data_IF_005569261086
#
_entry.id   IF_005569261086
#
_cell.length_a   1.000
_cell.length_b   1.000
_cell.length_c   1.000
_cell.angle_alpha   90.00
_cell.angle_beta   90.00
_cell.angle_gamma   90.00
#
_symmetry.space_group_name_H-M   'P 1'
#
loop_
_entity.id
_entity.type
_entity.pdbx_description
1 polymer ?
#
# COMPACT_ATOMS: atom_id res chain seq x y z
N UNK A 1 26.06 -12.87 -39.28
CA UNK A 1 25.34 -11.39 -39.49
C UNK A 1 24.62 -11.34 -41.02
N UNK A 2 23.38 -11.80 -40.44
CA UNK A 2 21.76 -12.04 -41.64
C UNK A 2 20.82 -11.18 -41.06
N UNK A 3 21.00 -10.27 -41.68
CA UNK A 3 19.75 -8.71 -41.36
C UNK A 3 18.16 -9.76 -41.92
N UNK A 4 17.67 -10.00 -40.93
CA UNK A 4 16.28 -10.51 -41.48
C UNK A 4 15.67 -8.98 -41.49
N UNK A 5 14.66 -8.65 -42.42
CA UNK A 5 13.74 -7.53 -42.98
C UNK A 5 12.46 -8.29 -42.13
N UNK A 6 11.41 -7.30 -41.38
CA UNK A 6 10.07 -8.00 -41.45
C UNK A 6 9.62 -7.09 -40.98
N UNK A 7 9.04 -7.38 -42.52
CA UNK A 7 8.03 -6.10 -43.41
C UNK A 7 6.34 -5.69 -42.66
N UNK A 8 5.98 -5.09 -42.43
CA UNK A 8 5.05 -4.53 -41.63
C UNK A 8 3.78 -4.51 -42.70
N UNK A 9 2.93 -5.13 -42.56
CA UNK A 9 1.52 -5.46 -42.72
C UNK A 9 0.33 -4.94 -42.20
N UNK A 10 0.17 -4.08 -41.90
CA UNK A 10 -1.40 -3.73 -41.83
C UNK A 10 -2.56 -4.46 -41.83
N UNK A 11 -2.96 -4.66 -40.70
CA UNK A 11 -4.32 -5.46 -40.68
C UNK A 11 -5.65 -4.11 -40.54
N UNK A 12 -6.79 -3.79 -41.06
CA UNK A 12 -7.66 -3.45 -40.43
C UNK A 12 -8.62 -4.26 -39.50
N UNK A 13 -9.22 -3.38 -38.39
CA UNK A 13 -10.33 -3.95 -37.55
C UNK A 13 -11.48 -3.61 -38.24
N UNK A 14 -12.01 -4.46 -38.12
CA UNK A 14 -13.59 -4.49 -38.87
C UNK A 14 -14.37 -4.53 -37.17
N UNK A 15 -14.96 -3.48 -37.06
CA UNK A 15 -15.63 -2.90 -36.10
C UNK A 15 -16.97 -4.02 -36.08
N UNK A 16 -17.51 -5.04 -35.24
CA UNK A 16 -18.27 -5.36 -34.81
C UNK A 16 -18.99 -5.11 -33.76
N UNK A 17 -20.36 -4.31 -34.01
CA UNK A 17 -21.12 -3.96 -33.00
C UNK A 17 -22.36 -4.98 -32.60
N UNK A 18 -22.16 -5.53 -31.53
CA UNK A 18 -23.09 -6.96 -31.15
C UNK A 18 -24.01 -5.63 -30.02
N UNK A 19 -25.20 -4.97 -30.29
CA UNK A 19 -26.22 -4.96 -29.80
C UNK A 19 -26.87 -5.46 -27.82
N UNK A 20 -26.45 -5.41 -27.30
CA UNK A 20 -27.02 -6.21 -26.25
C UNK A 20 -28.51 -4.61 -25.66
N UNK A 21 -29.97 -5.65 -25.53
CA UNK A 21 -31.27 -5.00 -24.73
C UNK A 21 -30.87 -5.29 -23.41
N UNK A 22 -31.33 -5.64 -22.42
CA UNK A 22 -32.04 -5.77 -21.26
C UNK A 22 -33.12 -6.49 -21.59
N UNK A 23 -33.68 -7.56 -20.70
CA UNK A 23 -34.57 -8.04 -20.34
C UNK A 23 -34.71 -7.74 -19.21
N UNK A 24 -36.11 -6.93 -18.49
CA UNK A 24 -36.29 -6.18 -17.31
C UNK A 24 -36.80 -8.03 -16.73
N UNK A 25 -36.77 -8.27 -15.70
CA UNK A 25 -37.69 -9.95 -15.00
C UNK A 25 -37.91 -8.21 -13.64
N UNK A 26 -39.41 -8.69 -13.81
CA UNK A 26 -40.58 -8.56 -12.39
C UNK A 26 -39.96 -9.42 -11.30
N UNK A 27 -40.17 -8.52 -10.04
CA UNK A 27 -39.92 -8.88 -8.89
C UNK A 27 -41.43 -9.72 -7.77
N UNK A 28 -41.97 -11.07 -8.20
CA UNK A 28 -43.11 -10.82 -7.25
C UNK A 28 -42.44 -11.89 -5.66
N UNK A 29 -42.53 -11.07 -4.63
CA UNK A 29 -42.74 -11.95 -3.38
C UNK A 29 -43.84 -12.55 -3.06
N UNK A 30 -44.20 -13.37 -1.99
CA UNK A 30 -45.29 -13.12 -0.97
C UNK A 30 -44.80 -13.07 0.19
N UNK A 31 -45.80 -12.10 0.77
CA UNK A 31 -45.40 -11.36 2.58
C UNK A 31 -45.62 -12.77 3.28
N UNK A 32 -45.00 -12.77 4.44
CA UNK A 32 -46.01 -13.37 5.43
C UNK A 32 -44.63 -13.89 7.05
N UNK A 33 -44.15 -12.27 7.53
CA UNK A 33 -43.30 -12.30 8.26
C UNK A 33 -43.89 -12.18 10.35
N UNK A 34 -43.61 -12.98 10.81
CA UNK A 34 -43.33 -12.97 12.12
C UNK A 34 -44.86 -12.32 12.72
N UNK A 35 -44.76 -13.13 14.48
CA UNK A 35 -44.33 -13.11 15.79
C UNK A 35 -44.97 -13.44 16.56
N UNK A 36 -44.71 -14.07 17.59
CA UNK A 36 -44.39 -13.81 18.65
C UNK A 36 -44.17 -15.39 19.86
N UNK A 37 -42.77 -15.17 20.51
CA UNK A 37 -42.38 -15.96 21.66
C UNK A 37 -42.68 -15.59 23.05
N UNK A 38 -42.59 -16.59 24.18
CA UNK A 38 -42.31 -17.07 25.55
C UNK A 38 -42.75 -17.43 26.32
N UNK A 39 -41.90 -18.57 26.53
CA UNK A 39 -41.19 -19.00 27.56
C UNK A 39 -42.16 -19.23 28.42
N UNK A 40 -42.72 -20.21 29.48
CA UNK A 40 -41.92 -20.70 30.65
C UNK A 40 -42.41 -21.90 31.21
N UNK A 41 -40.98 -23.21 31.71
CA UNK A 41 -41.75 -24.10 32.17
C UNK A 41 -42.55 -24.43 33.66
N UNK A 42 -43.04 -25.04 34.45
CA UNK A 42 -42.64 -25.73 35.58
C UNK A 42 -42.98 -26.72 35.88
N UNK A 43 -42.55 -27.57 36.73
CA UNK A 43 -42.31 -29.19 36.88
C UNK A 43 -43.70 -29.89 37.99
N UNK A 44 -43.71 -30.53 37.83
CA UNK A 44 -43.91 -31.76 39.05
C UNK A 44 -45.04 -33.08 39.18
N UNK A 45 -44.29 -33.97 38.50
CA UNK A 45 -44.56 -35.33 39.53
C UNK A 45 -45.23 -35.47 40.07
N UNK A 46 -45.91 -37.04 39.91
CA UNK A 46 -46.30 -37.89 41.60
C UNK A 46 -47.67 -38.75 41.61
N UNK A 47 -47.78 -39.73 41.21
CA UNK A 47 -48.94 -40.50 42.13
C UNK A 47 -49.80 -41.05 41.67
N UNK A 48 -50.21 -42.71 41.62
CA UNK A 48 -51.79 -42.97 41.82
C UNK A 48 -52.07 -44.79 41.58
N UNK A 49 -51.20 -45.74 42.08
CA UNK A 49 -51.72 -46.87 42.06
C UNK A 49 -52.37 -47.90 41.13
N UNK A 50 -51.65 -48.80 41.25
CA UNK A 50 -51.74 -50.70 41.64
C UNK A 50 -53.54 -50.65 40.05
N UNK A 51 -53.06 -51.89 39.95
CA UNK A 51 -53.23 -53.34 39.67
C UNK A 51 -52.52 -54.36 39.00
N UNK A 52 -52.17 -55.58 39.70
CA UNK A 52 -51.65 -56.81 39.41
C UNK A 52 -52.83 -57.39 39.19
N UNK A 53 -52.86 -58.14 37.47
CA UNK A 53 -54.06 -59.01 37.48
C UNK A 53 -53.31 -59.75 36.54
N UNK A 54 -53.37 -60.79 36.64
CA UNK A 54 -52.66 -61.96 35.74
C UNK A 54 -53.33 -62.53 34.51
N UNK A 55 -53.03 -62.61 33.85
CA UNK A 55 -53.84 -63.27 32.53
C UNK A 55 -53.08 -64.09 31.73
N UNK A 56 -53.28 -65.53 32.28
CA UNK A 56 -53.10 -66.25 31.33
C UNK A 56 -54.22 -66.74 30.36
N UNK A 57 -54.02 -65.91 29.28
CA UNK A 57 -55.27 -65.81 27.94
C UNK A 57 -54.61 -66.28 26.77
N UNK A 58 -54.23 -67.65 26.37
CA UNK A 58 -53.74 -67.99 25.66
C UNK A 58 -54.89 -67.11 24.12
N UNK A 59 -54.51 -66.30 23.11
CA UNK A 59 -55.35 -66.05 22.47
C UNK A 59 -54.37 -66.05 20.86
N UNK A 60 -54.57 -67.50 20.16
CA UNK A 60 -54.33 -67.95 18.81
C UNK A 60 -54.69 -66.75 18.02
N UNK A 61 -54.07 -65.82 17.39
CA UNK A 61 -53.98 -64.99 16.30
C UNK A 61 -53.02 -65.46 14.89
N UNK A 62 -53.50 -65.65 14.28
CA UNK A 62 -53.58 -66.55 13.22
C UNK A 62 -52.26 -67.26 12.15
N UNK A 63 -51.97 -67.54 12.36
CA UNK A 63 -51.26 -68.77 11.47
C UNK A 63 -52.40 -69.55 10.60
N UNK A 64 -52.19 -69.40 9.25
CA UNK A 64 -53.28 -70.01 8.35
C UNK A 64 -53.25 -71.06 8.24
N UNK A 65 -54.30 -72.21 8.84
CA UNK A 65 -54.17 -73.77 8.67
C UNK A 65 -53.69 -74.34 7.35
N UNK A 66 -52.56 -74.77 8.05
CA UNK A 66 -51.37 -75.62 6.57
C UNK A 66 -50.01 -75.04 6.73
N UNK A 67 -50.02 -73.96 7.51
CA UNK A 67 -48.79 -73.04 7.36
C UNK A 67 -47.11 -74.22 7.74
N UNK A 68 -46.01 -73.74 6.66
CA UNK A 68 -45.18 -74.80 7.05
C UNK A 68 -44.65 -76.05 6.65
N UNK A 69 -45.78 -76.69 5.24
CA UNK A 69 -46.19 -78.30 5.03
C UNK A 69 -45.52 -77.56 3.55
N UNK A 70 -44.80 -76.83 3.25
CA UNK A 70 -44.01 -76.81 1.86
C UNK A 70 -44.86 -76.54 0.19
N UNK A 71 -46.14 -75.79 0.63
CA UNK A 71 -47.44 -75.75 -0.55
C UNK A 71 -48.07 -74.28 0.07
N UNK A 72 -47.62 -73.17 -0.96
CA UNK A 72 -48.67 -71.86 -0.73
C UNK A 72 -49.96 -72.84 -0.66
N UNK A 73 -50.98 -72.45 0.24
CA UNK A 73 -52.25 -72.67 0.34
C UNK A 73 -53.11 -71.36 0.40
N UNK A 74 -54.13 -71.39 0.26
CA UNK A 74 -55.46 -70.23 0.39
C UNK A 74 -55.29 -69.77 1.89
N UNK A 75 -54.64 -68.17 1.84
CA UNK A 75 -54.28 -67.38 3.09
C UNK A 75 -52.74 -67.16 3.19
N UNK A 76 -52.28 -67.89 2.52
CA UNK A 76 -50.64 -67.57 3.03
C UNK A 76 -50.23 -66.89 1.26
N UNK A 77 -49.24 -66.45 1.57
CA UNK A 77 -48.41 -65.60 0.75
C UNK A 77 -46.57 -66.43 0.76
N UNK A 78 -46.31 -66.87 1.41
CA UNK A 78 -45.46 -68.07 1.13
C UNK A 78 -45.50 -69.09 2.41
N UNK A 79 -44.63 -69.77 1.76
CA UNK A 79 -44.48 -71.49 2.59
C UNK A 79 -43.10 -72.26 2.30
N UNK A 80 -41.96 -72.13 2.82
CA UNK A 80 -40.95 -72.82 2.75
C UNK A 80 -40.70 -73.92 3.52
N UNK A 81 -41.73 -74.43 4.13
CA UNK A 81 -41.92 -75.64 4.78
C UNK A 81 -41.09 -75.60 5.96
N UNK A 82 -40.60 -76.90 6.61
CA UNK A 82 -39.81 -76.28 7.84
C UNK A 82 -38.63 -75.62 7.95
N UNK A 83 -38.33 -74.70 6.93
CA UNK A 83 -37.37 -73.46 6.69
C UNK A 83 -38.37 -72.22 7.00
N UNK A 84 -39.35 -71.98 7.16
CA UNK A 84 -40.27 -70.89 7.77
C UNK A 84 -39.81 -70.80 9.16
N UNK A 85 -39.40 -68.88 9.47
CA UNK A 85 -38.34 -68.52 10.42
C UNK A 85 -39.30 -67.21 10.27
N UNK A 86 -39.43 -66.75 11.95
CA UNK A 86 -39.58 -65.33 11.87
C UNK A 86 -38.23 -64.47 11.72
N UNK A 87 -37.32 -64.68 11.52
CA UNK A 87 -36.36 -63.96 11.32
C UNK A 87 -35.81 -64.16 9.57
N UNK A 88 -36.64 -65.46 9.16
CA UNK A 88 -36.62 -65.46 7.46
C UNK A 88 -37.55 -65.06 6.86
N UNK A 89 -37.38 -64.96 5.16
CA UNK A 89 -37.92 -64.48 3.97
C UNK A 89 -39.24 -65.09 4.22
N UNK A 90 -39.56 -66.22 4.63
CA UNK A 90 -41.09 -66.24 4.81
C UNK A 90 -41.48 -66.62 6.23
N UNK A 91 -41.98 -65.88 7.62
CA UNK A 91 -42.16 -65.65 8.58
C UNK A 91 -42.78 -67.41 8.79
N UNK A 92 -42.95 -67.83 10.34
CA UNK A 92 -43.40 -68.76 11.15
C UNK A 92 -44.86 -68.90 10.49
N UNK A 93 -45.99 -67.29 10.46
CA UNK A 93 -47.23 -66.96 9.93
C UNK A 93 -47.45 -67.15 8.12
N UNK A 94 -46.77 -67.92 7.46
CA UNK A 94 -46.34 -67.88 6.38
C UNK A 94 -46.92 -66.61 5.51
N UNK A 95 -46.34 -65.51 6.23
CA UNK A 95 -46.10 -64.35 5.69
C UNK A 95 -45.07 -64.01 4.95
N UNK A 96 -45.00 -62.95 3.51
CA UNK A 96 -43.53 -62.78 3.44
C UNK A 96 -43.15 -61.51 4.16
N UNK A 97 -41.77 -61.56 4.33
CA UNK A 97 -40.55 -61.01 4.64
C UNK A 97 -40.83 -59.20 4.61
N UNK A 98 -41.63 -58.27 4.98
CA UNK A 98 -41.78 -57.04 4.90
C UNK A 98 -40.85 -56.04 5.33
N UNK A 99 -40.49 -54.85 4.43
CA UNK A 99 -39.47 -53.63 5.40
C UNK A 99 -40.76 -52.99 5.83
N UNK A 100 -39.83 -52.47 6.98
CA UNK A 100 -40.85 -51.05 7.70
C UNK A 100 -41.30 -52.14 8.92
N UNK A 101 -41.85 -53.55 9.13
CA UNK A 101 -42.47 -53.79 10.17
C UNK A 101 -41.78 -54.30 11.36
N UNK A 102 -40.69 -53.94 11.62
CA UNK A 102 -39.47 -53.69 12.92
C UNK A 102 -38.82 -54.97 13.16
N UNK A 103 -38.80 -55.67 12.15
CA UNK A 103 -37.67 -56.88 12.28
C UNK A 103 -36.97 -57.01 10.61
N UNK A 104 -35.78 -56.99 11.48
CA UNK A 104 -34.67 -57.38 10.33
C UNK A 104 -34.82 -59.18 9.81
N UNK A 105 -34.89 -59.34 8.61
CA UNK A 105 -35.11 -61.05 8.07
C UNK A 105 -33.66 -61.16 7.54
N UNK A 106 -32.91 -62.31 7.69
CA UNK A 106 -31.85 -62.66 7.26
C UNK A 106 -31.17 -62.46 6.18
N UNK A 107 -30.32 -61.68 5.09
CA UNK A 107 -30.18 -61.71 3.80
C UNK A 107 -31.33 -61.80 3.12
N UNK A 108 -32.43 -61.33 3.60
CA UNK A 108 -33.66 -60.13 2.35
C UNK A 108 -33.35 -58.44 2.80
N UNK A 109 -33.11 -58.22 4.07
CA UNK A 109 -32.91 -56.88 4.23
C UNK A 109 -31.42 -56.51 4.92
N UNK A 110 -30.68 -55.36 4.65
CA UNK A 110 -29.33 -55.23 5.57
C UNK A 110 -30.27 -54.23 7.11
N UNK A 111 -31.21 -53.53 7.22
CA UNK A 111 -32.11 -52.87 8.31
C UNK A 111 -33.62 -52.99 8.39
N UNK A 112 -34.13 -52.72 9.32
CA UNK A 112 -35.23 -52.22 9.76
C UNK A 112 -35.64 -50.88 10.67
N UNK A 113 -36.46 -50.01 10.29
CA UNK A 113 -36.70 -49.00 11.54
C UNK A 113 -38.45 -49.14 11.75
N UNK A 114 -39.15 -50.11 11.37
CA UNK A 114 -40.74 -50.27 11.44
C UNK A 114 -41.50 -48.48 10.70
N UNK A 115 -40.63 -48.41 9.83
CA UNK A 115 -41.65 -47.18 9.09
C UNK A 115 -41.48 -47.28 7.06
N UNK A 116 -41.56 -46.09 6.91
CA UNK A 116 -42.03 -46.14 5.35
C UNK A 116 -41.14 -44.33 4.62
N UNK A 117 -40.24 -44.37 5.48
CA UNK A 117 -39.21 -42.73 5.49
C UNK A 117 -37.95 -43.32 4.68
N UNK A 118 -37.51 -42.68 4.21
CA UNK A 118 -36.15 -42.60 3.43
C UNK A 118 -35.54 -41.80 4.35
N UNK A 119 -35.82 -40.92 5.06
CA UNK A 119 -34.61 -40.10 5.80
C UNK A 119 -34.02 -40.29 7.23
N UNK A 120 -34.08 -41.21 7.85
CA UNK A 120 -33.95 -42.04 9.06
C UNK A 120 -33.43 -43.30 8.76
N UNK A 121 -32.51 -44.24 9.76
CA UNK A 121 -31.98 -45.34 10.01
C UNK A 121 -32.16 -46.05 9.06
N UNK A 122 -33.18 -46.47 7.93
CA UNK A 122 -33.61 -47.06 7.38
C UNK A 122 -34.25 -46.46 5.64
N UNK A 123 -33.65 -46.96 4.71
CA UNK A 123 -34.52 -46.68 3.37
C UNK A 123 -36.29 -47.49 3.29
N UNK A 124 -36.59 -47.25 2.63
CA UNK A 124 -38.01 -48.17 2.15
C UNK A 124 -37.63 -49.27 1.68
N UNK A 125 -36.22 -49.43 1.00
CA UNK A 125 -36.08 -50.50 0.29
C UNK A 125 -35.19 -51.32 1.25
N UNK A 126 -35.38 -51.10 2.72
CA UNK A 126 -34.64 -51.83 3.96
C UNK A 126 -32.68 -51.95 3.29
N UNK A 127 -32.69 -50.74 2.65
CA UNK A 127 -30.62 -50.83 2.45
C UNK A 127 -30.99 -49.76 3.70
N UNK A 128 -29.21 -50.06 4.55
CA UNK A 128 -29.01 -48.85 5.36
C UNK A 128 -28.85 -47.99 4.84
N UNK A 129 -29.18 -46.64 5.69
CA UNK A 129 -28.75 -45.19 5.21
C UNK A 129 -27.28 -45.07 4.51
N UNK A 130 -26.66 -44.56 3.29
CA UNK A 130 -25.79 -44.05 2.99
C UNK A 130 -25.71 -43.12 2.44
N UNK A 131 -24.36 -42.53 3.02
CA UNK A 131 -23.65 -40.78 1.95
C UNK A 131 -23.79 -41.13 0.44
N UNK A 132 -24.80 -40.70 -0.37
CA UNK A 132 -24.65 -40.68 -1.59
C UNK A 132 -25.74 -41.54 -2.22
N UNK A 133 -26.75 -41.81 -1.70
CA UNK A 133 -27.94 -43.03 -1.76
C UNK A 133 -29.16 -41.81 -2.67
N UNK A 134 -28.70 -40.31 -2.47
CA UNK A 134 -29.84 -39.17 -2.70
C UNK A 134 -31.12 -39.04 -1.85
N UNK A 135 -30.95 -39.35 -0.36
CA UNK A 135 -31.62 -38.69 0.62
C UNK A 135 -31.11 -38.23 1.63
N UNK A 136 -31.33 -37.58 2.85
CA UNK A 136 -30.83 -36.67 3.37
C UNK A 136 -31.23 -37.36 4.41
N UNK A 137 -30.70 -37.63 5.56
CA UNK A 137 -30.86 -38.67 7.02
C UNK A 137 -30.27 -37.91 7.88
N UNK A 138 -31.73 -37.55 8.75
CA UNK A 138 -31.52 -36.79 9.68
C UNK A 138 -30.66 -37.43 10.92
N UNK A 139 -29.18 -36.77 11.52
CA UNK A 139 -28.13 -37.23 12.46
C UNK A 139 -27.14 -37.97 12.13
N UNK A 140 -27.35 -38.86 10.64
CA UNK A 140 -26.40 -39.18 9.92
C UNK A 140 -25.52 -38.26 9.18
N UNK A 141 -26.14 -37.46 8.21
CA UNK A 141 -25.49 -36.38 7.19
C UNK A 141 -25.95 -35.31 7.25
N UNK A 142 -25.21 -34.45 6.86
CA UNK A 142 -26.05 -33.19 6.83
C UNK A 142 -26.30 -32.61 4.93
N UNK A 143 -25.84 -33.33 4.33
CA UNK A 143 -26.31 -33.30 3.03
C UNK A 143 -25.99 -34.37 2.00
N UNK A 144 -26.87 -34.69 0.72
CA UNK A 144 -26.32 -35.92 -0.19
C UNK A 144 -27.18 -35.37 -1.13
N UNK A 145 -26.72 -35.35 -2.12
CA UNK A 145 -26.96 -35.22 -3.41
C UNK A 145 -26.37 -36.19 -4.72
N UNK A 146 -26.87 -37.58 -3.82
CA UNK A 146 -26.83 -38.96 -4.88
C UNK A 146 -25.39 -39.23 -5.72
N UNK A 147 -24.50 -38.71 -5.72
CA UNK A 147 -23.08 -38.92 -6.67
C UNK A 147 -22.02 -39.07 -5.22
N UNK A 148 -20.85 -39.30 -6.11
CA UNK A 148 -19.77 -39.58 -5.51
C UNK A 148 -18.49 -37.88 -6.23
N UNK A 149 -18.99 -36.73 -6.50
CA UNK A 149 -18.19 -36.06 -6.74
C UNK A 149 -18.25 -35.04 -5.35
N UNK A 150 -17.09 -34.08 -5.05
CA UNK A 150 -16.64 -34.00 -3.88
C UNK A 150 -17.04 -32.03 -4.17
N UNK A 151 -17.53 -31.83 -5.47
CA UNK A 151 -17.26 -30.05 -5.82
C UNK A 151 -18.58 -30.05 -6.27
N UNK A 152 -19.85 -30.31 -6.08
CA UNK A 152 -21.09 -29.82 -6.28
C UNK A 152 -22.23 -29.37 -5.28
N UNK A 153 -21.31 -29.15 -4.23
CA UNK A 153 -21.87 -28.77 -2.87
C UNK A 153 -22.01 -29.70 -1.74
N UNK A 154 -22.26 -31.10 -1.99
CA UNK A 154 -21.72 -31.85 -1.14
C UNK A 154 -20.87 -32.93 -1.30
N UNK A 155 -20.19 -33.22 0.08
CA UNK A 155 -18.76 -33.89 -0.59
C UNK A 155 -19.33 -35.58 -0.27
N UNK A 156 -17.90 -36.56 -0.61
CA UNK A 156 -18.26 -38.01 -0.12
C UNK A 156 -18.34 -38.22 1.24
N UNK A 157 -17.96 -37.51 2.29
CA UNK A 157 -18.56 -37.75 3.63
C UNK A 157 -20.10 -37.15 3.65
N UNK A 158 -20.72 -36.99 3.03
CA UNK A 158 -21.56 -35.97 3.32
C UNK A 158 -21.77 -35.04 4.50
N UNK A 159 -20.96 -34.16 3.90
CA UNK A 159 -20.77 -33.24 4.56
C UNK A 159 -20.72 -31.84 3.34
N UNK A 160 -21.72 -30.68 3.81
CA UNK A 160 -22.02 -29.52 2.70
C UNK A 160 -20.50 -28.87 2.33
N UNK A 161 -20.35 -28.62 1.06
CA UNK A 161 -18.67 -28.22 0.90
C UNK A 161 -18.91 -26.98 1.29
N UNK A 162 -17.55 -26.78 1.75
CA UNK A 162 -17.24 -25.29 2.29
C UNK A 162 -16.16 -24.54 1.99
N UNK A 163 -16.01 -23.36 2.07
CA UNK A 163 -14.71 -22.49 1.59
C UNK A 163 -13.63 -22.62 2.80
N UNK A 164 -12.50 -22.53 2.21
CA UNK A 164 -11.18 -22.96 2.86
C UNK A 164 -11.67 -24.75 3.25
N UNK A 165 -12.46 -25.59 3.25
CA UNK A 165 -11.79 -26.70 2.66
C UNK A 165 -10.99 -28.00 2.07
N UNK A 166 -10.44 -27.01 1.42
CA UNK A 166 -9.51 -27.43 -0.23
C UNK A 166 -10.23 -28.06 -1.27
N UNK A 167 -11.24 -27.69 -1.36
CA UNK A 167 -11.95 -28.64 -2.37
C UNK A 167 -12.86 -27.00 -2.87
N UNK A 168 -12.51 -26.94 -4.03
CA UNK A 168 -12.84 -25.77 -4.94
C UNK A 168 -14.52 -25.97 -5.37
N UNK A 169 -15.44 -25.49 -4.58
CA UNK A 169 -16.92 -25.78 -4.85
C UNK A 169 -17.37 -25.21 -5.89
N UNK A 170 -18.72 -25.71 -6.38
CA UNK A 170 -19.14 -25.02 -7.67
C UNK A 170 -19.96 -23.74 -7.51
N UNK A 171 -19.17 -22.98 -7.51
CA UNK A 171 -19.82 -21.17 -7.27
C UNK A 171 -18.79 -20.85 -6.50
N UNK A 172 -17.54 -21.27 -6.37
CA UNK A 172 -16.59 -20.79 -5.28
C UNK A 172 -15.33 -20.27 -6.55
N UNK A 173 -15.08 -19.25 -6.59
CA UNK A 173 -13.64 -18.98 -7.30
C UNK A 173 -12.34 -19.91 -7.39
N UNK A 174 -11.83 -19.38 -5.56
CA UNK A 174 -10.86 -19.94 -5.09
C UNK A 174 -11.16 -21.12 -3.95
N UNK A 175 -10.12 -21.56 -3.11
CA UNK A 175 -10.28 -22.48 -2.31
C UNK A 175 -8.85 -22.81 -2.00
N UNK A 176 -8.37 -22.43 -0.58
CA UNK A 176 -6.82 -22.45 -0.03
C UNK A 176 -6.57 -23.42 0.79
N UNK A 177 -7.96 -24.00 1.23
CA UNK A 177 -7.59 -25.40 2.10
C UNK A 177 -7.50 -24.36 3.94
N UNK A 178 -8.09 -22.92 3.94
CA UNK A 178 -8.23 -22.03 5.19
C UNK A 178 -9.09 -21.46 5.12
N UNK A 179 -9.47 -20.88 6.53
CA UNK A 179 -10.58 -19.70 6.79
C UNK A 179 -9.74 -18.40 6.83
N UNK A 180 -8.26 -18.48 6.70
CA UNK A 180 -7.81 -17.12 6.75
C UNK A 180 -8.15 -15.86 4.91
N UNK A 181 -9.67 -14.82 6.27
CA UNK A 181 -9.51 -13.90 5.02
C UNK A 181 -8.48 -11.96 4.50
N UNK A 182 -7.68 -12.94 5.13
CA UNK A 182 -6.30 -12.08 4.64
C UNK A 182 -5.09 -12.25 3.51
N UNK A 183 -5.41 -13.01 2.85
CA UNK A 183 -4.27 -13.85 1.36
C UNK A 183 -5.41 -13.69 0.27
N UNK A 184 -4.65 -14.73 -0.25
CA UNK A 184 -5.34 -14.29 -2.18
C UNK A 184 -6.44 -15.07 -2.39
N UNK A 185 -7.57 -15.88 -0.88
CA UNK A 185 -8.42 -16.40 -1.27
C UNK A 185 -9.88 -16.06 -0.31
N UNK A 186 -9.84 -15.01 0.02
CA UNK A 186 -11.01 -13.63 0.89
C UNK A 186 -12.25 -14.34 0.71
N UNK A 187 -12.84 -15.49 1.35
CA UNK A 187 -14.26 -15.93 1.30
C UNK A 187 -14.65 -16.82 0.19
N UNK A 188 -13.57 -17.44 -0.75
CA UNK A 188 -13.47 -18.16 -1.69
C UNK A 188 -14.14 -17.03 -3.06
N UNK A 189 -13.86 -16.01 -2.84
CA UNK A 189 -13.59 -15.23 -4.25
C UNK A 189 -12.21 -14.62 -4.26
N UNK A 190 -11.73 -14.33 -5.32
CA UNK A 190 -10.32 -13.80 -5.32
C UNK A 190 -10.10 -12.91 -4.89
N UNK A 191 -8.75 -12.44 -3.90
CA UNK A 191 -8.03 -11.15 -3.92
C UNK A 191 -8.59 -9.78 -4.81
N UNK A 192 -8.80 -8.76 -5.17
CA UNK A 192 -8.77 -8.04 -5.81
C UNK A 192 -8.31 -6.42 -5.15
N UNK A 193 -7.84 -5.55 -6.24
CA UNK A 193 -7.47 -3.80 -5.68
C UNK A 193 -9.27 -3.51 -5.08
N UNK A 194 -9.27 -3.04 -4.56
CA UNK A 194 -10.07 -2.00 -4.61
C UNK A 194 -11.50 -2.44 -4.17
N UNK A 195 -11.26 -3.54 -3.02
CA UNK A 195 -12.24 -4.20 -2.12
C UNK A 195 -12.32 -4.03 -0.65
N UNK A 196 -11.23 -3.26 -0.56
CA UNK A 196 -11.27 -2.49 0.69
C UNK A 196 -10.06 -3.46 1.92
N UNK A 197 -9.42 -4.15 1.40
CA UNK A 197 -8.87 -5.04 2.12
C UNK A 197 -7.08 -5.54 2.24
N UNK A 198 -5.76 -5.00 2.40
CA UNK A 198 -5.10 -5.32 1.79
C UNK A 198 -4.59 -6.89 2.42
N UNK A 199 -4.62 -7.35 1.02
CA UNK A 199 -4.06 -9.01 1.30
C UNK A 199 -2.92 -9.34 1.13
N UNK A 200 -2.27 -10.07 1.90
CA UNK A 200 -0.58 -10.59 2.38
C UNK A 200 0.02 -10.80 1.23
N UNK A 201 0.82 -10.63 0.47
CA UNK A 201 1.69 -11.13 -0.94
C UNK A 201 0.39 -10.76 -2.17
N UNK A 202 -0.94 -10.93 -2.26
CA UNK A 202 -1.57 -10.04 -3.29
C UNK A 202 -1.25 -8.70 -3.98
N UNK A 203 -1.45 -7.84 -2.86
CA UNK A 203 -0.88 -6.31 -2.66
C UNK A 203 -0.65 -5.42 -2.07
N UNK A 204 0.29 -4.54 -2.05
CA UNK A 204 0.48 -3.34 -1.06
C UNK A 204 0.16 -2.15 -0.52
N UNK A 205 -1.19 -1.78 -1.61
CA UNK A 205 -2.09 -0.76 -0.98
C UNK A 205 -3.28 -1.32 -1.38
N UNK A 206 -4.43 -0.58 -0.59
CA UNK A 206 -6.29 -1.07 -1.18
C UNK A 206 -6.84 0.63 -0.77
N UNK A 207 -7.49 1.02 -1.00
CA UNK A 207 -8.57 2.48 -0.59
C UNK A 207 -9.76 2.37 -1.19
N UNK A 208 -10.33 1.04 -1.45
CA UNK A 208 -11.64 0.28 -1.28
C UNK A 208 -12.37 1.10 -2.69
N UNK A 209 -11.83 1.26 -3.48
CA UNK A 209 -12.00 1.95 -5.04
C UNK A 209 -11.31 1.23 -6.54
N UNK A 210 -11.65 1.26 -7.72
CA UNK A 210 -10.61 1.46 -8.76
C UNK A 210 -10.61 2.50 -9.35
N UNK A 211 -10.55 3.38 -8.30
CA UNK A 211 -9.99 4.53 -9.32
C UNK A 211 -8.25 4.54 -8.96
N UNK A 212 -7.68 5.58 -9.91
CA UNK A 212 -6.10 5.47 -10.33
C UNK A 212 -5.59 6.40 -9.66
N UNK A 213 -6.23 7.78 -9.14
CA UNK A 213 -6.28 8.96 -9.43
C UNK A 213 -6.05 9.34 -7.36
N UNK A 214 -5.60 8.31 -7.22
CA UNK A 214 -6.03 8.53 -5.21
C UNK A 214 -4.68 7.42 -4.89
N UNK A 215 -5.25 6.91 -3.38
CA UNK A 215 -4.40 6.65 -3.06
C UNK A 215 -3.11 4.90 -3.26
N UNK A 216 -4.13 4.41 -4.10
CA UNK A 216 -3.67 3.51 -4.63
C UNK A 216 -4.15 2.75 -5.99
N UNK A 217 -3.26 2.66 -6.93
CA UNK A 217 -3.28 2.85 -8.52
C UNK A 217 -4.03 0.89 -8.94
N UNK A 218 -5.11 1.05 -9.25
CA UNK A 218 -5.45 0.06 -10.43
C UNK A 218 -5.30 -0.60 -11.26
N UNK A 219 -4.91 -1.56 -12.14
CA UNK A 219 -5.44 -2.46 -10.95
C UNK A 219 -3.93 -3.35 -10.55
N UNK A 220 -2.93 -2.65 -10.15
CA UNK A 220 -1.53 -3.02 -9.68
C UNK A 220 -1.41 -3.44 -8.23
N UNK A 221 -2.21 -2.24 -7.48
CA UNK A 221 -2.67 -2.58 -6.22
C UNK A 221 -1.04 -1.82 -5.50
N UNK A 222 -0.64 -0.80 -6.41
CA UNK A 222 0.91 -0.45 -6.25
C UNK A 222 0.17 0.89 -5.63
N UNK A 223 1.22 1.54 -4.47
CA UNK A 223 1.10 3.07 -3.58
C UNK A 223 0.89 4.05 -4.59
N UNK A 224 0.31 4.85 -4.63
CA UNK A 224 0.37 6.14 -5.55
C UNK A 224 2.03 6.88 -4.79
N UNK A 225 2.65 7.18 -6.07
CA UNK A 225 4.06 7.87 -6.11
C UNK A 225 4.21 9.57 -6.52
N UNK A 226 4.25 10.18 -5.77
CA UNK A 226 4.83 11.79 -6.58
C UNK A 226 5.63 11.42 -7.53
N UNK A 227 6.11 11.88 -8.77
CA UNK A 227 7.38 12.08 -9.48
C UNK A 227 6.57 11.18 -11.00
N UNK A 228 5.39 11.02 -11.10
CA UNK A 228 4.81 9.77 -11.71
C UNK A 228 4.17 10.27 -12.61
N UNK A 229 3.83 11.73 -13.26
CA UNK A 229 3.19 12.44 -13.97
C UNK A 229 1.87 12.80 -13.82
N UNK A 230 1.01 11.79 -12.72
CA UNK A 230 -0.12 12.47 -12.24
C UNK A 230 -0.39 12.71 -10.59
N UNK A 231 -1.20 13.95 -10.64
CA UNK A 231 -1.41 14.35 -9.24
C UNK A 231 -2.40 13.65 -8.66
N UNK A 232 -2.44 12.72 -7.53
CA UNK A 232 -3.07 11.76 -6.83
C UNK A 232 -4.12 12.37 -5.59
N UNK A 233 -5.41 12.98 -5.55
CA UNK A 233 -5.69 13.20 -4.45
C UNK A 233 -6.29 13.07 -3.60
N UNK A 234 -5.41 13.42 -2.09
CA UNK A 234 -5.12 13.59 -1.03
C UNK A 234 -3.99 12.39 -0.30
N UNK A 235 -3.44 12.62 -1.81
CA UNK A 235 -1.61 11.62 -1.42
C UNK A 235 -0.76 12.96 -1.52
N UNK A 236 -0.92 14.18 -3.13
CA UNK A 236 0.26 14.56 -3.27
C UNK A 236 -0.81 16.10 -3.38
N UNK A 237 0.24 17.28 -3.58
CA UNK A 237 -0.51 18.34 -3.89
C UNK A 237 -0.23 19.20 -5.12
N UNK A 238 1.03 18.59 -5.30
CA UNK A 238 1.91 19.03 -7.13
C UNK A 238 1.94 17.31 -7.14
N UNK A 239 2.63 17.34 -9.03
CA UNK A 239 3.23 16.26 -9.46
C UNK A 239 4.04 16.54 -10.95
N UNK A 240 5.16 16.37 -11.20
CA UNK A 240 5.78 17.21 -12.71
C UNK A 240 6.39 15.96 -13.04
N UNK A 241 6.21 14.69 -12.81
CA UNK A 241 6.62 13.58 -13.45
C UNK A 241 7.86 13.35 -13.42
N UNK A 242 8.72 14.14 -12.10
CA UNK A 242 10.01 13.41 -12.04
C UNK A 242 10.33 14.18 -10.32
N UNK A 243 11.55 13.55 -9.82
CA UNK A 243 12.00 13.86 -8.33
C UNK A 243 13.15 14.59 -8.09
N UNK A 244 13.22 15.66 -8.33
CA UNK A 244 13.95 16.80 -8.70
C UNK A 244 13.65 18.12 -7.53
N UNK A 245 14.09 18.44 -6.91
CA UNK A 245 13.84 19.19 -5.79
C UNK A 245 13.83 20.79 -6.59
N UNK A 246 14.49 21.27 -7.51
CA UNK A 246 14.69 21.96 -8.60
C UNK A 246 13.45 23.03 -9.13
N UNK A 247 12.59 22.20 -9.22
CA UNK A 247 11.35 22.67 -9.99
C UNK A 247 10.21 22.36 -9.49
N UNK A 248 9.15 22.82 -10.39
CA UNK A 248 7.87 23.05 -10.33
C UNK A 248 7.40 22.09 -8.74
N UNK A 249 7.60 20.71 -8.80
CA UNK A 249 7.08 19.86 -7.71
C UNK A 249 8.01 19.41 -7.41
N UNK A 250 8.69 20.25 -5.77
CA UNK A 250 9.76 19.56 -5.37
C UNK A 250 9.61 17.79 -4.59
N UNK A 251 10.30 16.88 -4.03
CA UNK A 251 10.13 15.60 -3.81
C UNK A 251 9.39 15.45 -2.62
N UNK A 252 8.72 17.04 -1.64
CA UNK A 252 8.12 16.50 -0.94
C UNK A 252 6.56 17.09 -1.30
N UNK A 253 6.80 16.70 -2.89
CA UNK A 253 4.97 16.99 -3.09
C UNK A 253 3.80 17.43 -2.68
N UNK A 254 4.35 18.69 -2.15
CA UNK A 254 3.93 20.40 -1.96
C UNK A 254 4.18 21.15 -2.65
N UNK A 255 3.42 22.22 -3.31
CA UNK A 255 3.78 23.35 -4.13
C UNK A 255 4.99 23.74 -4.41
N UNK A 256 6.11 24.03 -4.38
CA UNK A 256 7.35 24.48 -4.31
C UNK A 256 6.84 26.12 -3.69
N UNK A 257 7.69 26.51 -2.36
CA UNK A 257 7.22 27.48 -1.81
C UNK A 257 8.73 28.48 -1.45
N UNK A 258 8.52 29.45 -1.25
CA UNK A 258 10.03 30.32 -0.44
C UNK A 258 10.34 29.95 0.80
N UNK A 259 11.46 29.41 1.29
CA UNK A 259 12.00 28.88 2.82
C UNK A 259 11.77 27.59 2.55
N UNK A 260 11.36 26.66 2.12
CA UNK A 260 11.49 25.57 1.83
C UNK A 260 12.67 24.63 1.46
N UNK A 261 13.91 25.16 1.22
CA UNK A 261 15.52 25.10 1.48
C UNK A 261 15.56 25.11 0.30
N UNK A 262 14.93 24.86 -1.20
CA UNK A 262 15.56 24.69 -2.20
C UNK A 262 15.04 26.10 -3.58
N UNK A 263 15.80 26.72 -3.74
CA UNK A 263 16.15 27.98 -4.98
C UNK A 263 15.41 27.33 -6.43
N UNK A 264 13.66 27.59 -6.45
CA UNK A 264 13.17 26.77 -7.48
C UNK A 264 12.84 28.23 -8.98
N UNK A 265 13.71 27.53 -9.86
CA UNK A 265 13.48 28.83 -11.41
C UNK A 265 12.11 29.16 -11.48
N UNK A 266 11.61 30.12 -11.39
CA UNK A 266 10.38 31.27 -11.59
C UNK A 266 9.52 31.52 -10.32
N UNK A 267 9.53 30.49 -9.49
CA UNK A 267 8.88 30.89 -8.32
C UNK A 267 9.76 31.39 -7.23
N UNK A 268 10.74 31.65 -7.50
CA UNK A 268 11.62 32.88 -6.03
C UNK A 268 13.27 32.98 -6.80
N UNK A 269 13.58 34.05 -5.83
CA UNK A 269 15.10 34.39 -6.41
C UNK A 269 16.11 33.78 -5.65
N UNK A 270 15.83 33.63 -4.65
CA UNK A 270 16.39 33.36 -3.67
C UNK A 270 15.51 32.07 -2.21
N UNK A 271 16.22 31.24 -1.57
CA UNK A 271 15.34 30.51 -0.54
C UNK A 271 15.72 31.08 0.62
N UNK A 272 14.85 31.93 1.46
CA UNK A 272 15.02 32.68 3.11
C UNK A 272 15.94 31.50 3.93
N UNK A 273 15.38 30.48 3.61
CA UNK A 273 15.69 29.15 4.77
C UNK A 273 15.52 29.84 5.77
N UNK A 274 15.35 31.33 6.46
CA UNK A 274 14.70 31.56 7.32
C UNK A 274 13.50 32.55 7.56
N UNK A 275 13.36 33.46 8.40
CA UNK A 275 12.23 34.54 8.40
C UNK A 275 12.94 35.95 9.22
N UNK A 276 14.34 36.11 8.66
CA UNK A 276 14.97 37.17 8.46
C UNK A 276 15.26 38.17 7.25
N UNK A 277 14.07 38.92 7.45
CA UNK A 277 13.64 40.23 5.85
C UNK A 277 15.22 40.77 6.12
N UNK A 278 16.33 40.76 6.85
CA UNK A 278 17.38 41.48 6.70
C UNK A 278 18.84 41.06 6.45
N UNK A 279 18.44 39.75 5.61
CA UNK A 279 19.90 38.70 4.93
C UNK A 279 19.71 39.37 3.57
N UNK A 280 20.35 38.30 2.61
CA UNK A 280 20.21 38.15 1.45
C UNK A 280 19.01 37.83 0.87
N UNK A 281 18.06 37.09 1.38
CA UNK A 281 16.74 36.71 0.71
C UNK A 281 15.66 36.90 2.21
N UNK A 282 15.21 38.22 1.75
CA UNK A 282 14.08 38.40 2.46
C UNK A 282 13.01 37.26 2.47
N UNK A 283 11.53 37.70 3.69
CA UNK A 283 10.72 36.43 3.90
C UNK A 283 9.90 36.22 2.42
N UNK A 284 9.79 37.39 1.42
CA UNK A 284 9.16 37.21 -0.03
C UNK A 284 9.93 36.82 -0.85
N UNK A 285 11.15 36.18 -0.72
CA UNK A 285 11.91 35.56 -1.49
C UNK A 285 12.67 36.35 -2.62
N UNK A 286 12.52 38.10 -1.99
CA UNK A 286 12.84 38.80 -3.14
C UNK A 286 14.82 39.16 -3.01
N UNK A 287 15.41 39.32 -3.77
CA UNK A 287 17.33 39.92 -3.33
C UNK A 287 17.12 41.16 -2.53
N UNK A 288 17.41 41.54 -1.45
CA UNK A 288 17.69 42.82 -0.86
C UNK A 288 19.01 43.14 -1.22
N UNK A 289 20.06 42.50 -2.45
CA UNK A 289 21.25 42.98 -2.63
C UNK A 289 21.74 42.19 -3.31
N UNK A 290 23.36 42.00 -3.41
CA UNK A 290 24.19 40.89 -3.62
C UNK A 290 25.15 40.50 -2.20
N UNK A 291 25.39 38.96 -2.43
CA UNK A 291 25.80 38.29 -1.64
C UNK A 291 26.98 37.36 -2.59
N UNK A 292 27.88 36.60 -1.34
CA UNK A 292 28.80 36.15 -2.13
C UNK A 292 29.63 35.40 -0.75
N UNK A 293 28.90 34.30 -0.45
CA UNK A 293 30.21 33.74 0.59
C UNK A 293 30.77 32.70 0.15
N UNK A 294 31.08 32.60 -1.47
CA UNK A 294 32.27 31.50 -1.77
C UNK A 294 31.96 30.24 -1.83
N UNK A 295 30.71 30.08 -1.27
CA UNK A 295 30.54 28.33 -0.98
C UNK A 295 30.39 27.56 -2.29
N UNK A 296 29.99 28.18 -3.17
CA UNK A 296 30.16 27.85 -4.67
C UNK A 296 31.13 27.19 -5.32
N UNK A 297 32.42 27.17 -3.90
CA UNK A 297 34.09 27.14 -4.88
C UNK A 297 34.28 27.61 -6.28
N UNK A 298 33.46 28.59 -6.82
CA UNK A 298 33.94 29.41 -7.53
C UNK A 298 34.06 31.03 -7.46
N UNK A 299 34.22 32.06 -8.32
CA UNK A 299 34.26 33.32 -8.21
C UNK A 299 33.64 33.70 -9.12
N UNK A 300 32.14 32.87 -9.25
CA UNK A 300 31.09 33.33 -10.22
C UNK A 300 29.77 33.45 -9.92
N UNK A 301 29.10 33.36 -8.26
CA UNK A 301 27.53 34.25 -8.09
C UNK A 301 27.86 35.47 -8.43
N UNK A 302 28.81 35.96 -7.88
CA UNK A 302 29.01 37.71 -8.51
C UNK A 302 29.77 37.61 -10.07
N UNK A 303 29.56 38.85 -10.66
CA UNK A 303 30.54 38.81 -11.75
C UNK A 303 31.95 39.41 -11.44
N UNK A 304 32.94 38.68 -10.81
CA UNK A 304 34.14 38.97 -10.20
C UNK A 304 35.26 38.93 -10.95
N UNK A 305 35.87 40.05 -11.36
CA UNK A 305 37.12 40.08 -12.01
C UNK A 305 38.09 40.43 -10.58
N UNK A 306 39.44 39.53 -11.56
CA UNK A 306 40.63 39.29 -10.78
C UNK A 306 41.61 39.97 -11.54
N UNK A 307 42.68 40.76 -10.96
CA UNK A 307 44.30 40.97 -11.95
C UNK A 307 45.15 41.05 -11.23
N UNK A 308 46.07 41.60 -11.65
CA UNK A 308 47.24 42.47 -11.21
C UNK A 308 48.78 41.10 -10.89
N UNK A 309 49.55 40.74 -10.47
CA UNK A 309 50.64 39.87 -9.96
C UNK A 309 49.87 38.33 -10.00
N UNK A 310 49.10 38.26 -9.24
CA UNK A 310 48.54 37.10 -9.01
C UNK A 310 46.99 36.99 -8.74
N UNK A 311 46.48 36.31 -9.46
CA UNK A 311 45.02 36.11 -9.11
C UNK A 311 44.11 35.67 -7.89
N UNK A 312 43.17 36.59 -7.51
CA UNK A 312 42.47 35.73 -5.69
C UNK A 312 41.57 34.42 -6.87
N UNK A 313 41.28 33.45 -5.77
CA UNK A 313 40.51 32.57 -6.41
C UNK A 313 40.10 31.55 -4.75
N UNK A 314 39.15 30.83 -4.82
CA UNK A 314 38.28 30.20 -3.63
C UNK A 314 39.14 29.44 -3.04
N UNK A 315 39.25 29.05 -1.65
CA UNK A 315 40.07 28.64 -0.94
C UNK A 315 39.30 27.65 0.16
N UNK A 316 39.50 26.71 1.01
CA UNK A 316 39.04 25.64 1.49
C UNK A 316 39.76 26.17 3.36
N UNK A 317 40.57 26.95 3.44
CA UNK A 317 41.29 27.29 4.20
C UNK A 317 40.87 28.51 5.09
N UNK A 318 40.84 28.54 5.98
CA UNK A 318 40.25 29.38 7.03
C UNK A 318 39.53 30.33 7.12
N UNK A 319 37.85 29.41 6.18
CA UNK A 319 36.75 29.77 6.38
C UNK A 319 36.16 30.35 7.82
N UNK A 320 35.46 31.43 7.55
CA UNK A 320 35.06 32.52 8.32
C UNK A 320 33.48 31.91 8.79
N UNK A 321 32.85 31.60 7.81
CA UNK A 321 31.72 30.20 7.95
C UNK A 321 31.70 29.32 6.63
N UNK A 322 31.01 28.37 6.70
CA UNK A 322 31.03 27.28 5.49
C UNK A 322 32.49 26.51 4.95
N UNK A 323 32.91 26.72 4.41
CA UNK A 323 33.68 25.33 3.68
C UNK A 323 34.91 26.31 2.77
N UNK A 324 34.31 27.05 2.83
CA UNK A 324 35.16 28.29 1.22
C UNK A 324 35.55 29.71 1.19
N UNK A 325 36.02 30.10 1.16
CA UNK A 325 35.99 31.77 1.29
C UNK A 325 37.23 32.58 -0.06
N UNK A 326 36.77 33.54 -0.45
CA UNK A 326 37.89 34.26 -1.60
C UNK A 326 39.16 34.26 -0.84
N UNK A 327 40.40 33.74 -1.38
CA UNK A 327 41.82 34.21 -0.79
C UNK A 327 42.76 34.82 -2.40
N UNK A 328 44.06 36.14 -1.65
CA UNK A 328 44.47 36.64 -2.21
C UNK A 328 45.35 35.43 -2.71
N UNK A 329 46.21 35.67 -4.36
CA UNK A 329 46.69 35.00 -5.04
C UNK A 329 48.31 35.31 -4.12
N UNK A 330 49.43 34.27 -4.18
CA UNK A 330 50.43 34.22 -3.94
C UNK A 330 51.45 35.18 -4.87
N UNK A 331 51.94 36.24 -3.90
CA UNK A 331 52.61 37.44 -4.32
C UNK A 331 53.75 37.39 -3.82
N UNK A 332 54.87 38.12 -4.61
CA UNK A 332 56.35 38.26 -4.01
C UNK A 332 55.98 39.62 -3.65
N UNK A 333 57.57 40.86 -2.99
CA UNK A 333 58.02 41.57 -3.09
C UNK A 333 57.49 43.38 -3.69
N UNK A 334 56.85 44.24 -4.05
CA UNK A 334 56.36 44.65 -4.94
C UNK A 334 55.74 44.56 -5.94
N UNK A 335 54.57 43.56 -5.41
CA UNK A 335 53.52 42.93 -6.32
C UNK A 335 52.13 43.35 -5.71
N UNK A 336 51.40 43.06 -5.99
CA UNK A 336 49.77 43.11 -5.75
C UNK A 336 49.18 41.90 -6.40
N UNK A 337 47.48 41.96 -5.38
CA UNK A 337 46.41 40.95 -6.28
C UNK A 337 45.47 41.51 -5.92
N UNK A 338 44.61 41.51 -7.20
CA UNK A 338 43.30 42.31 -6.80
C UNK A 338 41.75 41.59 -7.34
N UNK A 339 40.73 41.54 -6.19
CA UNK A 339 39.86 41.42 -6.75
C UNK A 339 38.55 42.53 -6.77
N UNK A 340 37.81 42.71 -7.62
CA UNK A 340 36.77 43.37 -7.70
C UNK A 340 35.67 42.83 -8.43
N UNK A 341 34.58 43.64 -8.23
CA UNK A 341 32.90 43.30 -8.84
C UNK A 341 32.60 44.36 -8.97
N UNK A 342 31.70 44.90 -10.57
CA UNK A 342 31.04 46.54 -10.60
C UNK A 342 29.77 46.10 -10.84
N UNK A 343 28.44 46.52 -9.70
CA UNK A 343 27.38 45.82 -9.63
C UNK A 343 26.25 47.40 -9.29
N UNK A 344 25.26 46.90 -9.66
CA UNK A 344 24.27 48.12 -9.82
C UNK A 344 23.80 48.43 -8.63
N UNK A 345 23.91 49.17 -8.05
CA UNK A 345 23.05 49.50 -6.62
C UNK A 345 22.12 49.91 -6.81
N UNK A 346 20.80 49.28 -6.56
CA UNK A 346 19.30 49.74 -7.02
C UNK A 346 19.00 51.40 -5.48
N UNK A 347 19.37 50.88 -4.64
CA UNK A 347 18.89 51.73 -3.28
C UNK A 347 20.31 52.03 -2.55
N UNK A 348 20.53 53.14 -1.91
CA UNK A 348 21.53 53.41 -1.19
C UNK A 348 21.27 52.50 -0.01
N UNK A 349 22.44 52.24 0.23
CA UNK A 349 22.56 50.74 1.41
C UNK A 349 24.30 51.02 2.11
N UNK A 350 24.74 49.68 1.93
CA UNK A 350 26.04 49.48 2.18
C UNK A 350 26.84 48.29 1.78
N UNK A 351 27.88 48.13 1.68
CA UNK A 351 29.04 46.79 1.98
C UNK A 351 29.61 46.54 2.99
N UNK A 352 29.57 45.24 3.17
CA UNK A 352 29.53 44.40 4.66
C UNK A 352 30.28 42.88 3.90
N UNK A 353 31.94 42.77 4.39
CA UNK A 353 32.31 41.76 4.36
C UNK A 353 33.14 41.22 5.76
N UNK A 354 33.46 40.26 6.09
CA UNK A 354 34.68 39.76 6.49
C UNK A 354 35.67 39.55 6.30
N UNK A 355 36.68 40.05 6.84
CA UNK A 355 38.16 39.47 6.43
C UNK A 355 39.26 39.38 7.09
N UNK A 356 40.39 38.61 7.27
CA UNK A 356 41.08 38.39 7.96
C UNK A 356 42.80 38.51 7.24
N UNK A 357 43.33 38.84 7.51
CA UNK A 357 45.11 39.12 7.25
C UNK A 357 46.49 38.64 7.82
N UNK A 358 47.28 38.01 7.29
CA UNK A 358 48.14 37.28 7.97
C UNK A 358 49.20 37.82 6.78
N UNK A 359 49.75 38.73 7.00
CA UNK A 359 50.85 39.99 6.15
C UNK A 359 51.87 40.33 7.21
N UNK A 360 53.04 40.87 6.87
CA UNK A 360 54.34 41.82 7.36
C UNK A 360 53.38 43.60 8.06
N UNK A 361 53.25 43.12 9.37
CA UNK A 361 52.81 44.56 9.87
C UNK A 361 52.98 45.78 9.58
N UNK A 362 52.68 46.73 8.82
CA UNK A 362 52.52 47.97 8.97
C UNK A 362 53.38 48.09 7.58
N UNK A 363 53.36 47.20 6.63
CA UNK A 363 54.27 47.22 5.01
C UNK A 363 53.31 46.12 4.26
N UNK A 364 52.83 45.43 4.55
CA UNK A 364 52.07 44.61 3.68
C UNK A 364 50.82 44.81 3.53
N UNK A 365 49.74 45.36 3.03
CA UNK A 365 48.26 45.59 3.47
C UNK A 365 47.45 44.76 2.12
N UNK A 366 46.04 44.47 2.96
CA UNK A 366 44.81 44.88 2.31
C UNK A 366 44.24 46.11 2.27
N UNK A 367 43.55 46.41 1.24
CA UNK A 367 42.76 48.07 1.21
C UNK A 367 41.58 47.45 0.09
N UNK A 368 40.72 47.94 0.82
CA UNK A 368 39.21 47.93 -0.29
C UNK A 368 38.62 49.56 -0.73
N UNK A 369 38.29 49.34 -1.76
CA UNK A 369 38.22 50.66 -2.61
C UNK A 369 36.72 50.71 -2.82
N UNK A 370 36.14 52.23 -2.86
CA UNK A 370 34.70 52.29 -3.41
C UNK A 370 34.89 53.20 -4.55
N UNK A 371 34.99 52.91 -6.12
CA UNK A 371 34.82 53.73 -7.38
C UNK A 371 36.48 54.20 -7.14
N UNK A 372 37.32 53.19 -6.90
CA UNK A 372 38.69 53.98 -7.04
C UNK A 372 39.30 54.87 -5.71
N UNK A 373 37.84 54.88 -4.75
CA UNK A 373 38.24 55.79 -3.32
C UNK A 373 38.62 54.51 -1.88
N UNK A 374 39.91 54.71 -1.56
CA UNK A 374 40.19 54.00 -0.46
C UNK A 374 38.97 54.09 0.57
N UNK A 375 38.82 53.26 1.24
CA UNK A 375 38.17 52.85 2.07
C UNK A 375 39.31 53.13 3.58
N UNK A 376 39.01 53.58 4.76
CA UNK A 376 40.08 53.17 6.18
C UNK A 376 41.56 53.52 5.80
N UNK A 377 42.06 52.73 6.56
CA UNK A 377 43.80 53.24 6.38
C UNK A 377 44.39 51.30 6.36
N UNK A 378 43.14 50.87 5.43
CA UNK A 378 43.37 49.15 5.35
C UNK A 378 44.31 48.41 6.72
N UNK A 379 44.56 47.23 6.13
CA UNK A 379 44.62 46.50 7.71
C UNK A 379 46.08 45.32 7.42
N UNK A 380 46.82 45.42 7.90
CA UNK A 380 47.98 45.10 7.89
C UNK A 380 48.42 43.61 8.96
N UNK A 381 49.81 42.99 9.11
CA UNK A 381 49.65 42.59 10.07
C UNK A 381 49.39 40.78 10.32
N UNK A 382 49.13 40.48 11.42
CA UNK A 382 47.92 39.68 12.28
C UNK A 382 46.86 39.98 12.57
N UNK A 383 45.66 39.76 11.87
CA UNK A 383 44.15 40.17 11.90
C UNK A 383 43.50 38.93 11.70
N UNK A 384 42.38 38.55 12.84
CA UNK A 384 41.31 37.67 13.10
C UNK A 384 40.59 37.96 12.59
N UNK A 385 39.34 37.13 11.88
CA UNK A 385 38.29 37.17 11.24
C UNK A 385 37.27 39.08 12.27
N UNK A 386 37.38 39.64 11.57
CA UNK A 386 36.82 41.13 11.72
C UNK A 386 35.93 41.03 10.31
N UNK A 387 34.85 42.08 10.80
CA UNK A 387 34.23 42.85 9.79
C UNK A 387 34.31 43.97 9.28
N UNK A 388 34.04 44.23 7.92
CA UNK A 388 33.97 45.61 7.79
C UNK A 388 33.21 46.26 6.77
N UNK A 389 32.40 47.45 7.42
CA UNK A 389 31.08 48.27 6.55
C UNK A 389 31.37 49.69 6.24
N UNK A 390 30.60 49.64 5.28
CA UNK A 390 30.74 51.10 4.38
C UNK A 390 29.62 51.41 3.52
N UNK A 391 29.20 52.96 4.08
CA UNK A 391 28.11 53.15 3.27
C UNK A 391 28.29 53.55 1.98
N UNK A 392 27.50 52.90 1.09
CA UNK A 392 26.93 53.07 -0.47
C UNK A 392 26.02 53.67 -1.05
N UNK A 393 25.83 54.61 -2.12
CA UNK A 393 25.00 55.50 -2.78
C UNK A 393 23.93 54.21 -3.72
N UNK A 394 23.11 54.77 -3.70
CA UNK A 394 22.28 54.22 -5.37
C UNK A 394 23.16 54.55 -6.82
N UNK A 395 23.39 53.31 -7.56
CA UNK A 395 23.95 53.85 -8.85
C UNK A 395 24.74 52.25 -9.01
N UNK A 396 25.86 52.46 -10.06
CA UNK A 396 26.82 51.93 -9.99
C UNK A 396 27.97 51.93 -9.77
N UNK A 397 28.73 50.81 -9.14
CA UNK A 397 29.49 51.26 -7.45
C UNK A 397 30.17 49.84 -8.81
N UNK A 398 32.11 50.47 -8.35
CA UNK A 398 33.09 49.17 -8.66
C UNK A 398 33.14 49.34 -7.24
N UNK A 399 33.78 47.81 -6.56
CA UNK A 399 34.52 47.39 -5.32
C UNK A 399 35.15 47.10 -5.33
N UNK A 400 36.75 46.92 -5.05
CA UNK A 400 37.95 46.56 -5.08
C UNK A 400 38.42 46.20 -3.67
N UNK A 401 39.04 45.02 -3.60
CA UNK A 401 40.20 44.41 -2.59
C UNK A 401 41.30 44.26 -3.20
N UNK A 402 42.31 44.83 -2.96
CA UNK A 402 43.77 45.20 -3.30
C UNK A 402 44.85 44.38 -1.81
N UNK A 403 44.68 43.05 -2.36
CA UNK A 403 46.31 42.46 -1.02
C UNK A 403 47.86 43.31 -2.31
N UNK A 404 48.75 43.97 -1.47
CA UNK A 404 49.98 44.46 -2.25
C UNK A 404 51.06 44.33 -0.62
N UNK A 405 52.15 44.06 -1.64
CA UNK A 405 53.53 43.94 -0.72
C UNK A 405 54.34 45.18 -1.24
N UNK A 406 55.28 45.02 0.47
CA UNK A 406 55.94 46.26 -0.07
C UNK A 406 57.57 45.54 -0.37
N UNK A 407 58.68 46.39 -0.60
CA UNK A 407 59.81 46.07 -1.42
C UNK A 407 60.73 44.99 -0.66
N UNK A 408 60.44 44.25 0.41
CA UNK A 408 61.33 43.25 1.21
C UNK A 408 60.64 43.12 2.79
N UNK A 409 61.02 41.73 2.57
CA UNK A 409 60.14 40.85 3.98
C UNK A 409 58.81 40.19 3.93
N UNK A 410 58.78 38.66 3.87
CA UNK A 410 57.49 38.21 3.89
C UNK A 410 57.54 37.79 5.21
N UNK A 411 56.25 38.07 6.04
CA UNK A 411 55.68 37.28 7.24
C UNK A 411 54.45 37.02 7.75
N UNK A 412 54.19 35.91 8.36
CA UNK A 412 52.99 35.37 8.73
C UNK A 412 52.65 34.28 7.12
N UNK A 413 51.40 34.31 6.35
CA UNK A 413 51.33 33.39 5.38
C UNK A 413 51.38 34.52 4.18
N UNK A 414 52.17 35.94 4.20
CA UNK A 414 51.75 37.13 3.36
C UNK A 414 50.39 36.54 2.47
N UNK A 415 49.62 36.25 3.05
CA UNK A 415 48.09 35.75 2.36
C UNK A 415 46.82 36.93 3.22
N UNK A 416 45.86 36.93 2.64
CA UNK A 416 44.37 37.61 3.15
C UNK A 416 43.14 36.82 2.63
N UNK A 417 42.56 37.49 3.75
CA UNK A 417 41.24 36.27 3.08
C UNK A 417 39.63 37.18 3.10
N UNK A 418 38.70 36.81 2.28
CA UNK A 418 37.72 37.63 2.72
C UNK A 418 36.59 36.68 2.57
N UNK A 419 35.57 36.46 3.27
CA UNK A 419 34.05 36.09 3.34
C UNK A 419 32.85 36.70 3.51
N UNK A 420 31.85 36.13 3.74
CA UNK A 420 30.49 36.73 3.35
C UNK A 420 30.11 38.23 2.73
N UNK A 421 30.55 38.25 1.46
CA UNK A 421 30.58 39.95 0.74
C UNK A 421 28.83 39.83 0.63
N UNK A 422 28.59 41.74 1.24
CA UNK A 422 27.51 41.53 1.36
C UNK A 422 27.52 43.56 0.57
N UNK A 423 26.55 43.30 -0.31
CA UNK A 423 25.85 44.79 -0.93
C UNK A 423 24.56 44.55 -0.98
N UNK A 424 24.02 46.07 -0.60
CA UNK A 424 23.01 45.79 -0.16
C UNK A 424 22.17 46.92 0.63
N UNK A 425 20.70 46.68 0.46
CA UNK A 425 19.99 48.05 1.54
C UNK A 425 20.41 47.70 2.62
N UNK A 426 21.02 48.42 3.33
CA UNK A 426 21.49 48.03 4.93
C UNK A 426 20.28 47.58 5.78
N UNK A 427 20.27 46.29 6.62
CA UNK A 427 19.30 45.77 7.09
C UNK A 427 18.39 46.59 8.23
#
# INVERSE_FOLDING_TARGET
>A
MTRIQLDRSLFPLAALGLMLAPLGCTTEEPSGGSLITFTNGDFGDGDGDEAEASDDGGGDSGSPPNCGDGVVDSGEECDLGEMNSDAGQCTAACTIATCGDGKVYEGFEECDDANDDNTDDCTVTCDAAVCGDGYVQEGVEECDDGNDDNADGCTTACVTGMCGDGILQAGEQCDDGNLNTADDCPACQFAFCGDGFVQAGVEVCDDGNMESNDACISPACVPAECGDGYVQEGVEECDDGNLDDSDDCPTSCVPAFCGDGFTQAGVEECDDANLVDDDFCMNDCTGNGYYDDFETNALNTLPWSSDGSAMWATADTQPHEGSYVAASGTITNSQQSNLEVTLDVSQAGEVSFWYRVSSESSFDYLRFYIDDVQQGDGWSGTVAWSQATYPVSAGNHTFRWTYSKDGSVSSGSDKVWIDEVYIGVSP
#
